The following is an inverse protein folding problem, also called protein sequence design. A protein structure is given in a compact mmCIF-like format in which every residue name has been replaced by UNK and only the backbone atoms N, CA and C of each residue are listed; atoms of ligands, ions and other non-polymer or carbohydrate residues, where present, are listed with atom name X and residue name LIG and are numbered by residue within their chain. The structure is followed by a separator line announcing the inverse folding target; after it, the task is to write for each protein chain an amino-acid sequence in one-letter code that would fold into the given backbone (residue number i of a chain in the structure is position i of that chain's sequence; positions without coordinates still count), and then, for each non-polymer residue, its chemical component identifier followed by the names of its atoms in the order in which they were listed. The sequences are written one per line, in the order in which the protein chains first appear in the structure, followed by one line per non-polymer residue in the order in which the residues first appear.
data_IF_455852564860
#
_entry.id   IF_455852564860
#
_cell.length_a   1.000
_cell.length_b   1.000
_cell.length_c   1.000
_cell.angle_alpha   90.00
_cell.angle_beta   90.00
_cell.angle_gamma   90.00
#
_symmetry.space_group_name_H-M   'P 1'
#
loop_
_entity.id
_entity.type
_entity.pdbx_description
1 polymer ?
#
# COMPACT_ATOMS: atom_id res chain seq x y z
N UNK A 1 11.99 2.22 8.56
CA UNK A 1 10.72 1.42 7.68
C UNK A 1 9.72 1.12 8.07
N UNK A 2 8.36 1.68 7.28
CA UNK A 2 7.16 1.10 7.78
C UNK A 2 6.27 1.01 6.95
N UNK A 3 5.22 -0.02 6.79
CA UNK A 3 4.44 -0.87 6.04
C UNK A 3 3.51 -0.08 6.22
N UNK A 4 2.57 0.68 5.08
CA UNK A 4 1.52 0.80 5.29
C UNK A 4 0.62 0.23 4.53
N UNK A 5 -0.72 0.01 4.69
CA UNK A 5 -1.89 -0.68 3.98
C UNK A 5 -3.44 -0.22 3.84
N UNK A 6 -4.13 -0.25 2.44
CA UNK A 6 -5.30 0.44 3.02
C UNK A 6 -6.14 -0.49 2.17
N UNK A 7 -7.31 -0.73 2.32
CA UNK A 7 -8.65 -1.42 1.81
C UNK A 7 -9.48 -0.06 0.99
N UNK A 8 -9.88 -0.93 -0.19
CA UNK A 8 -11.09 -0.35 -1.19
C UNK A 8 -11.44 -0.62 -2.28
N UNK A 9 -12.31 -0.51 -3.20
CA UNK A 9 -12.44 -0.70 -4.43
C UNK A 9 -11.16 -0.90 -5.81
N UNK A 10 -10.65 -1.78 -6.20
CA UNK A 10 -9.54 -1.77 -7.12
C UNK A 10 -9.78 -0.79 -7.70
N UNK A 11 -10.81 0.17 -8.70
CA UNK A 11 -10.87 1.27 -9.26
C UNK A 11 -9.58 2.41 -8.30
N UNK A 12 -10.25 2.55 -7.40
CA UNK A 12 -9.74 3.76 -6.44
C UNK A 12 -8.40 3.76 -5.97
N UNK A 13 -8.02 2.24 -5.40
CA UNK A 13 -6.67 1.70 -5.12
C UNK A 13 -5.93 1.52 -6.34
N UNK A 14 -6.47 1.14 -7.59
CA UNK A 14 -5.40 1.49 -8.99
C UNK A 14 -5.10 2.61 -9.60
N UNK A 15 -5.99 3.92 -9.09
CA UNK A 15 -6.13 5.43 -9.65
C UNK A 15 -4.78 6.20 -8.28
N UNK A 16 -4.83 5.56 -7.30
CA UNK A 16 -3.72 5.70 -6.00
C UNK A 16 -2.00 5.36 -7.06
N UNK A 17 -2.54 4.34 -7.06
CA UNK A 17 -1.22 3.38 -7.60
C UNK A 17 -0.67 4.49 -9.17
N UNK A 18 -1.77 4.91 -9.99
CA UNK A 18 -0.83 5.45 -11.30
C UNK A 18 -0.78 7.01 -10.71
N UNK A 19 -1.24 7.62 -9.62
CA UNK A 19 -0.70 9.10 -9.63
C UNK A 19 0.17 9.24 -9.08
N UNK A 20 0.90 8.09 -8.52
CA UNK A 20 2.11 8.04 -7.55
C UNK A 20 3.21 6.61 -8.49
N UNK A 21 3.90 7.17 -9.80
CA UNK A 21 4.35 6.46 -10.09
C UNK A 21 5.50 5.61 -9.51
N UNK A 22 6.00 7.07 -8.33
CA UNK A 22 7.68 7.25 -7.92
C UNK A 22 7.65 6.23 -6.52
N UNK A 23 6.53 5.96 -5.87
CA UNK A 23 6.48 5.07 -4.79
C UNK A 23 6.11 3.48 -5.82
N UNK A 24 6.62 2.79 -4.54
CA UNK A 24 6.12 1.22 -4.94
C UNK A 24 5.20 0.67 -3.90
N UNK A 25 3.91 0.44 -4.83
CA UNK A 25 2.95 0.23 -4.42
C UNK A 25 2.39 -1.20 -5.23
N UNK A 26 2.03 -2.14 -4.27
CA UNK A 26 1.73 -3.61 -4.79
C UNK A 26 0.23 -3.42 -4.20
N UNK A 27 -0.43 -3.67 -5.51
CA UNK A 27 -2.09 -3.72 -5.45
C UNK A 27 -2.39 -5.37 -5.86
N UNK A 28 -3.40 -5.86 -4.93
CA UNK A 28 -4.29 -7.48 -5.07
C UNK A 28 -5.51 -7.20 -4.81
N UNK A 29 -5.68 -8.15 -5.66
CA UNK A 29 -7.34 -8.35 -5.35
C UNK A 29 -7.89 -9.04 -4.11
N UNK A 30 -8.96 -9.27 -3.40
CA UNK A 30 -9.33 -10.46 -2.26
C UNK A 30 -10.64 -10.64 -3.01
N UNK A 31 -11.22 -11.62 -1.75
CA UNK A 31 -12.35 -12.01 -2.16
C UNK A 31 -13.74 -10.93 -2.14
N UNK A 32 -13.83 -10.46 -1.14
CA UNK A 32 -14.41 -9.43 -0.87
C UNK A 32 -14.00 -7.64 -1.59
N UNK A 33 -12.56 -7.64 -1.70
CA UNK A 33 -12.36 -6.07 -2.11
C UNK A 33 -10.99 -6.08 -2.53
N UNK A 34 -10.57 -4.91 -2.74
CA UNK A 34 -8.66 -4.88 -3.07
C UNK A 34 -8.20 -4.34 -1.85
N UNK A 35 -7.17 -4.76 -2.34
CA UNK A 35 -5.92 -4.11 -0.55
C UNK A 35 -4.72 -3.56 -1.33
N UNK A 36 -4.12 -2.60 -1.26
CA UNK A 36 -3.04 -1.89 -1.59
C UNK A 36 -2.09 -1.58 -0.47
N UNK A 37 -0.66 -2.19 -0.52
CA UNK A 37 0.42 -1.62 0.56
C UNK A 37 2.10 -1.35 0.06
N UNK A 38 2.13 -0.63 0.64
CA UNK A 38 3.61 -0.22 0.44
C UNK A 38 5.07 -0.21 1.73
N UNK A 39 5.52 -0.77 1.53
CA UNK A 39 6.84 -0.28 2.61
C UNK A 39 7.85 0.69 2.16
N UNK A 40 7.96 1.88 3.14
CA UNK A 40 8.65 2.69 3.18
C UNK A 40 9.26 3.54 4.38
N UNK A 41 10.57 4.13 3.82
CA UNK A 41 10.65 5.26 5.41
C UNK A 41 10.35 6.28 4.71
N UNK A 42 9.85 6.98 3.40
CA UNK A 42 9.50 8.14 3.06
C UNK A 42 7.92 8.17 4.11
N UNK A 43 7.43 9.72 3.57
CA UNK A 43 5.51 9.64 3.86
C UNK A 43 4.97 8.66 2.93
N UNK A 44 3.89 7.95 3.16
CA UNK A 44 2.86 7.38 2.53
C UNK A 44 2.21 8.12 1.35
N UNK A 45 1.90 7.63 0.42
CA UNK A 45 1.11 8.43 -0.61
C UNK A 45 -0.49 7.55 -0.46
N UNK A 46 -0.41 6.50 0.61
CA UNK A 46 -2.14 5.69 0.49
C UNK A 46 -2.73 6.99 1.64
N UNK A 47 -3.90 7.12 1.80
CA UNK A 47 -4.98 8.35 2.09
C UNK A 47 -5.25 6.79 3.44
N UNK A 48 -5.25 7.65 4.72
CA UNK A 48 -5.67 7.02 6.01
C UNK A 48 -5.36 5.76 5.84
N UNK A 49 -3.83 5.39 6.08
CA UNK A 49 -3.93 3.69 6.08
C UNK A 49 -3.88 3.13 7.54
N UNK A 50 -4.03 1.97 7.11
CA UNK A 50 -3.30 1.35 8.63
C UNK A 50 -1.34 1.32 8.65
N UNK A 51 -0.98 1.73 9.57
CA UNK A 51 0.40 1.60 9.92
C UNK A 51 0.78 0.82 10.48
N UNK A 52 2.14 -0.35 10.40
CA UNK A 52 2.54 -0.72 11.06
C UNK A 52 4.34 -0.43 11.06
N UNK A 53 5.06 -0.58 11.75
CA UNK A 53 6.20 -0.96 12.14
C UNK A 53 6.77 -2.60 11.59
N UNK A 54 7.87 -2.27 11.09
CA UNK A 54 8.45 -3.53 10.77
C UNK A 54 9.34 -4.09 11.47
N UNK A 55 9.41 -5.05 12.01
CA UNK A 55 10.47 -5.09 13.36
C UNK A 55 11.37 -6.29 12.57
N UNK A 56 10.95 -6.74 11.99
CA UNK A 56 12.14 -8.03 11.05
C UNK A 56 11.27 -8.03 9.72
N UNK A 57 11.65 -8.22 8.68
CA UNK A 57 11.59 -9.03 7.16
C UNK A 57 12.60 -9.91 6.69
N UNK A 58 12.15 -10.85 6.02
CA UNK A 58 13.05 -11.59 5.21
C UNK A 58 12.77 -11.60 3.72
N UNK A 59 13.58 -11.59 2.65
CA UNK A 59 13.84 -11.35 2.14
C UNK A 59 13.03 -9.92 1.22
N UNK A 60 12.76 -9.52 0.09
CA UNK A 60 11.87 -8.99 -0.83
C UNK A 60 10.51 -9.97 -1.18
#
# INVERSE_FOLDING_TARGET
MKLYASNGTFGYLNQIRLNNPEHNLFLFSTNDSSVIFEETEQPTALKEPLKYEVLSSINE
#
